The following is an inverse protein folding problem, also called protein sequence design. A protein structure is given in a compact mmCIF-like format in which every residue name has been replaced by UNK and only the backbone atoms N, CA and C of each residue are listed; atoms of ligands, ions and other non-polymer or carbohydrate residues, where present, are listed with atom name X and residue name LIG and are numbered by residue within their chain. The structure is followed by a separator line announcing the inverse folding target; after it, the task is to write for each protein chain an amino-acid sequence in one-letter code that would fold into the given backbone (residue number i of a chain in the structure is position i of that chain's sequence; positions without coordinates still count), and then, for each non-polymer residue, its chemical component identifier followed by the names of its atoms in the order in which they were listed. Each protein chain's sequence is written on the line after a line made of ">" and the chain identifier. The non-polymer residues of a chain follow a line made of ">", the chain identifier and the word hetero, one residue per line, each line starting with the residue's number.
data_IF_310166180232
#
_entry.id   IF_310166180232
#
_cell.length_a   1.000
_cell.length_b   1.000
_cell.length_c   1.000
_cell.angle_alpha   90.00
_cell.angle_beta   90.00
_cell.angle_gamma   90.00
#
_symmetry.space_group_name_H-M   'P 1'
#
loop_
_entity.id
_entity.type
_entity.pdbx_description
1 polymer ?
#
# COMPACT_ATOMS: atom_id res chain seq x y z
N UNK A 1 -3.05 12.11 14.79
CA UNK A 1 -3.42 11.43 13.33
C UNK A 1 -1.95 11.52 12.75
N UNK A 2 -1.88 10.24 12.34
CA UNK A 2 -0.38 9.68 11.47
C UNK A 2 -1.63 9.71 10.18
N UNK A 3 -0.49 10.55 8.67
CA UNK A 3 -1.18 10.58 7.12
C UNK A 3 0.07 9.33 6.42
N UNK A 4 -0.61 8.34 6.36
CA UNK A 4 0.11 7.10 5.37
C UNK A 4 -0.12 7.34 4.19
N UNK A 5 1.38 6.79 3.69
CA UNK A 5 1.54 7.07 2.12
C UNK A 5 1.59 5.87 1.59
N UNK A 6 0.86 5.33 0.49
CA UNK A 6 1.29 3.79 -0.13
C UNK A 6 2.00 4.12 -1.68
N UNK A 7 2.41 3.65 -2.13
CA UNK A 7 2.58 3.71 -3.84
C UNK A 7 4.00 2.29 -4.43
N UNK A 8 3.91 1.74 -3.68
CA UNK A 8 5.01 0.12 -3.54
C UNK A 8 4.82 -0.34 -5.26
N UNK A 9 3.63 -0.44 -6.02
CA UNK A 9 3.23 -1.18 -6.91
C UNK A 9 2.28 -0.13 -8.30
N UNK A 10 0.90 -0.49 -8.16
CA UNK A 10 0.31 -0.03 -9.20
C UNK A 10 -0.88 1.30 -8.59
N UNK A 11 -1.18 1.12 -7.23
CA UNK A 11 -2.12 1.80 -6.51
C UNK A 11 -1.53 3.04 -5.85
N UNK A 12 -1.83 4.27 -6.11
CA UNK A 12 -1.52 5.29 -5.21
C UNK A 12 -2.51 5.53 -4.02
N UNK A 13 -2.09 5.94 -2.75
CA UNK A 13 -3.18 5.70 -1.38
C UNK A 13 -2.40 6.06 -0.45
N UNK A 14 -3.70 7.22 -0.02
CA UNK A 14 -3.26 8.22 0.97
C UNK A 14 -4.61 7.85 2.31
N UNK A 15 -4.24 7.62 3.50
CA UNK A 15 -4.96 7.44 5.12
C UNK A 15 -4.79 7.84 6.07
N UNK A 16 -6.21 8.63 6.74
CA UNK A 16 -5.45 9.15 7.77
C UNK A 16 -6.01 8.01 8.90
N UNK A 17 -5.19 7.90 9.57
CA UNK A 17 -5.53 7.24 10.83
C UNK A 17 -5.57 7.71 12.34
N UNK A 18 -6.03 7.39 13.31
CA UNK A 18 -6.22 7.88 14.47
C UNK A 18 -5.23 7.31 15.58
N UNK A 19 -4.49 7.38 16.71
CA UNK A 19 -3.12 6.79 16.95
C UNK A 19 -4.16 6.35 18.28
N UNK A 20 -5.14 6.90 18.89
CA UNK A 20 -5.01 6.63 20.10
C UNK A 20 -6.27 4.93 20.05
N UNK A 21 -6.72 4.74 18.60
CA UNK A 21 -7.85 3.51 18.84
C UNK A 21 -7.40 2.72 17.40
N UNK A 22 -6.23 3.15 16.58
CA UNK A 22 -6.25 2.89 15.39
C UNK A 22 -7.55 2.23 14.47
N UNK A 23 -8.42 3.70 14.92
CA UNK A 23 -9.36 4.07 13.67
C UNK A 23 -8.67 4.90 12.53
N UNK A 24 -9.10 4.29 11.15
CA UNK A 24 -9.57 4.47 10.07
C UNK A 24 -10.43 5.85 9.78
N UNK A 25 -9.72 7.07 9.57
CA UNK A 25 -10.79 8.08 9.64
C UNK A 25 -10.82 8.26 8.21
N UNK A 26 -10.20 8.11 7.52
CA UNK A 26 -10.67 8.58 6.01
C UNK A 26 -9.62 7.48 4.76
N UNK A 27 -9.54 7.27 3.98
CA UNK A 27 -9.05 6.42 3.03
C UNK A 27 -8.96 7.48 1.47
N UNK A 28 -8.02 7.57 0.90
CA UNK A 28 -8.23 8.06 -0.36
C UNK A 28 -7.19 7.32 -1.72
N UNK A 29 -7.75 6.45 -2.81
CA UNK A 29 -6.86 5.61 -3.50
C UNK A 29 -7.38 6.09 -4.84
N UNK A 30 -6.48 6.13 -5.77
CA UNK A 30 -6.57 6.12 -7.34
C UNK A 30 -5.60 4.88 -7.89
N UNK A 31 -6.68 3.90 -8.49
CA UNK A 31 -6.44 2.51 -8.99
C UNK A 31 -5.52 3.40 -10.44
N UNK A 32 -4.41 2.54 -10.88
CA UNK A 32 -4.03 2.54 -12.45
C UNK A 32 -3.87 1.68 -13.43
N UNK A 33 -5.24 0.46 -12.67
CA UNK A 33 -5.45 -0.60 -13.25
C UNK A 33 -5.83 -0.70 -14.69
N UNK A 34 -6.44 0.78 -15.21
CA UNK A 34 -6.78 0.47 -16.28
C UNK A 34 -5.96 1.24 -17.64
N UNK A 35 -4.41 2.06 -16.49
CA UNK A 35 -3.84 2.34 -17.54
C UNK A 35 -2.89 1.14 -18.13
N UNK A 36 -3.21 0.12 -16.86
CA UNK A 36 -1.89 -1.20 -17.08
C UNK A 36 -2.59 -2.16 -17.97
N UNK A 37 -3.64 -2.55 -18.04
CA UNK A 37 -4.65 -3.31 -18.72
C UNK A 37 -4.30 -3.66 -19.76
N UNK A 38 -4.09 -2.53 -21.14
CA UNK A 38 -3.21 -2.92 -22.30
C UNK A 38 -1.93 -3.72 -22.36
N UNK A 39 -1.37 -3.83 -21.14
CA UNK A 39 -0.24 -4.40 -21.04
C UNK A 39 -0.24 -6.21 -20.68
N UNK A 40 -1.71 -5.61 -20.00
CA UNK A 40 -1.47 -7.38 -19.01
C UNK A 40 -0.53 -7.38 -18.02
N UNK A 41 -0.22 -6.28 -17.74
CA UNK A 41 0.64 -5.99 -16.57
C UNK A 41 1.04 -5.15 -16.31
N UNK A 42 1.95 -4.57 -14.66
CA UNK A 42 1.82 -3.53 -14.32
C UNK A 42 4.09 -3.17 -15.05
N UNK A 43 3.54 -2.05 -15.86
CA UNK A 43 4.40 -0.85 -16.31
C UNK A 43 5.42 -0.20 -15.22
N UNK A 44 6.55 -0.69 -15.05
CA UNK A 44 6.81 0.30 -13.59
C UNK A 44 7.40 1.79 -13.93
N UNK A 45 7.68 2.07 -15.16
CA UNK A 45 7.93 3.71 -15.66
C UNK A 45 6.68 4.38 -15.98
N UNK A 46 5.70 3.84 -16.27
CA UNK A 46 4.27 4.16 -16.48
C UNK A 46 3.55 4.78 -14.98
N UNK A 47 3.91 3.26 -14.52
CA UNK A 47 3.32 3.63 -12.80
C UNK A 47 4.25 4.81 -11.81
N UNK A 48 4.99 4.54 -11.87
CA UNK A 48 6.54 6.08 -11.82
C UNK A 48 5.53 7.52 -12.07
N UNK A 49 5.10 7.40 -12.89
CA UNK A 49 4.83 8.94 -13.75
C UNK A 49 3.20 9.41 -12.96
N UNK A 50 2.22 7.75 -12.96
CA UNK A 50 0.98 8.04 -12.65
C UNK A 50 1.08 7.99 -11.31
N UNK A 51 2.01 7.95 -10.25
CA UNK A 51 2.13 8.11 -9.21
C UNK A 51 2.61 9.83 -8.94
N UNK A 52 3.48 10.36 -9.17
CA UNK A 52 3.68 11.39 -9.31
C UNK A 52 2.60 12.27 -9.81
N UNK A 53 1.74 11.98 -10.46
CA UNK A 53 -0.01 12.89 -10.94
C UNK A 53 -0.92 12.66 -9.64
N UNK A 54 -0.75 11.52 -9.40
CA UNK A 54 -1.99 11.21 -8.37
C UNK A 54 -1.64 11.32 -6.89
N UNK A 55 -0.53 11.08 -6.51
CA UNK A 55 -0.34 11.22 -4.94
C UNK A 55 -1.05 13.09 -4.74
N UNK A 56 -0.32 13.93 -5.23
CA UNK A 56 -0.81 15.53 -5.37
C UNK A 56 -2.66 15.61 -5.48
N UNK A 57 -3.18 14.64 -5.95
CA UNK A 57 -4.78 14.80 -6.00
C UNK A 57 -5.18 14.24 -4.70
N UNK A 58 -4.41 12.80 -4.65
CA UNK A 58 -4.71 12.25 -3.25
C UNK A 58 -4.42 13.41 -2.20
N UNK A 59 -3.31 14.14 -2.06
CA UNK A 59 -2.79 14.95 -0.72
C UNK A 59 -4.23 16.29 -1.04
N UNK A 60 -4.66 16.59 -1.74
CA UNK A 60 -5.64 17.44 -1.88
C UNK A 60 -6.92 17.51 -1.37
N UNK A 61 -7.27 16.01 -1.24
CA UNK A 61 -8.52 15.48 -0.92
C UNK A 61 -8.44 15.07 0.53
N UNK A 62 -7.04 14.94 1.40
CA UNK A 62 -6.71 14.70 2.23
C UNK A 62 -6.91 16.04 3.49
N UNK A 63 -6.47 16.89 2.76
CA UNK A 63 -6.40 18.48 3.22
C UNK A 63 -7.83 19.37 3.31
N UNK A 64 -8.65 18.61 2.42
CA UNK A 64 -10.05 19.04 2.89
C UNK A 64 -10.65 18.57 3.80
N UNK A 65 -10.43 16.92 3.89
CA UNK A 65 -10.95 16.06 4.82
C UNK A 65 -10.54 16.47 6.25
N UNK A 66 -9.18 17.39 6.24
CA UNK A 66 -9.10 17.99 7.48
C UNK A 66 -9.56 19.41 8.02
N UNK A 67 -10.33 19.58 7.14
CA UNK A 67 -10.50 21.42 6.82
C UNK A 67 -9.57 22.02 6.23
N UNK A 68 -8.16 21.64 5.75
CA UNK A 68 -7.02 22.56 5.66
C UNK A 68 -5.95 22.56 6.69
N UNK A 69 -6.05 22.00 7.52
CA UNK A 69 -5.83 21.97 9.20
C UNK A 69 -4.86 20.66 9.14
N UNK A 70 -3.68 20.62 9.09
CA UNK A 70 -2.44 19.51 9.54
C UNK A 70 -1.85 19.74 10.71
N UNK A 71 -2.54 20.42 11.68
CA UNK A 71 -2.07 20.74 13.23
C UNK A 71 -2.59 19.51 13.85
N UNK A 72 -3.75 18.54 13.58
CA UNK A 72 -3.74 17.18 13.81
C UNK A 72 -2.94 16.42 13.36
N UNK A 73 -2.04 16.28 12.72
CA UNK A 73 -1.05 15.24 12.07
C UNK A 73 -0.05 15.68 13.28
N UNK A 74 0.46 14.48 13.70
CA UNK A 74 1.75 13.63 14.73
C UNK A 74 2.57 13.39 13.88
N UNK A 75 2.33 12.23 12.60
CA UNK A 75 3.90 11.63 11.63
C UNK A 75 2.88 11.49 10.31
N UNK A 76 4.06 11.46 9.64
CA UNK A 76 3.69 11.15 8.10
C UNK A 76 4.10 9.60 8.41
N UNK A 77 4.07 9.03 7.89
CA UNK A 77 4.15 7.13 7.90
C UNK A 77 4.67 7.02 5.94
N UNK A 78 5.24 6.15 5.13
CA UNK A 78 5.50 5.91 3.99
C UNK A 78 5.91 4.35 4.38
N UNK A 79 4.95 3.79 2.86
CA UNK A 79 6.05 2.47 2.75
C UNK A 79 6.99 2.38 1.78
N UNK A 80 8.32 2.08 1.79
CA UNK A 80 9.68 1.80 1.49
C UNK A 80 10.04 0.85 1.07
N UNK A 81 9.82 -0.30 1.12
CA UNK A 81 9.64 -1.95 0.72
C UNK A 81 8.72 -3.12 1.48
N UNK A 82 8.43 -4.00 0.73
CA UNK A 82 9.13 -4.16 -1.02
C UNK A 82 8.03 -3.18 -1.86
N UNK A 83 9.05 -3.51 -3.22
CA UNK A 83 8.15 -2.91 -3.81
C UNK A 83 9.09 -2.38 -5.10
N UNK A 84 8.15 -1.64 -6.26
CA UNK A 84 8.99 -1.22 -7.67
C UNK A 84 9.44 -0.14 -7.00
N UNK A 85 11.08 -0.16 -7.07
CA UNK A 85 11.99 1.17 -6.65
C UNK A 85 11.45 2.52 -7.41
N UNK A 86 10.57 2.21 -8.54
CA UNK A 86 10.52 3.91 -8.95
C UNK A 86 9.49 4.21 -8.48
N UNK A 87 8.59 3.39 -8.10
CA UNK A 87 7.29 3.72 -7.59
C UNK A 87 7.18 4.18 -6.27
N UNK A 88 8.38 3.24 -5.49
CA UNK A 88 8.33 3.92 -4.09
C UNK A 88 8.98 5.38 -3.76
N UNK A 89 10.06 5.59 -4.67
CA UNK A 89 10.80 7.24 -4.58
C UNK A 89 9.68 8.23 -4.45
N UNK A 90 8.45 7.85 -5.88
CA UNK A 90 7.40 8.86 -5.50
C UNK A 90 6.84 9.29 -4.30
N UNK A 91 6.51 8.12 -3.76
CA UNK A 91 5.49 8.48 -2.09
C UNK A 91 7.25 8.74 -1.09
N UNK A 92 7.70 8.45 -1.34
CA UNK A 92 8.80 9.02 -0.49
C UNK A 92 9.50 10.54 -1.10
N UNK A 93 9.72 10.69 -1.64
CA UNK A 93 9.48 12.22 -2.12
C UNK A 93 8.57 12.94 -1.23
N UNK A 94 7.73 12.70 -1.50
CA UNK A 94 6.11 13.16 -1.03
C UNK A 94 6.29 13.33 0.55
N UNK A 95 6.35 12.23 1.31
CA UNK A 95 6.60 11.83 2.54
C UNK A 95 7.63 12.86 3.05
N UNK A 96 8.76 13.10 2.54
CA UNK A 96 9.89 13.77 2.81
C UNK A 96 9.35 15.18 2.52
N UNK A 97 8.91 15.50 1.83
CA UNK A 97 8.73 17.05 1.81
C UNK A 97 7.93 17.42 2.58
N UNK A 98 6.58 16.58 2.83
CA UNK A 98 5.63 16.44 3.79
C UNK A 98 6.09 16.84 5.28
N UNK A 99 7.12 15.80 5.56
CA UNK A 99 7.69 15.37 7.20
C UNK A 99 8.29 16.83 7.46
N UNK A 100 9.24 17.25 6.03
CA UNK A 100 9.90 18.70 6.14
C UNK A 100 9.32 20.14 6.70
N UNK A 101 8.29 19.95 5.61
CA UNK A 101 7.43 21.38 5.62
C UNK A 101 6.65 21.75 6.79
N UNK A 102 6.04 20.19 7.47
CA UNK A 102 5.22 19.98 8.48
C UNK A 102 5.98 20.22 9.69
N UNK A 103 7.48 19.60 9.68
CA UNK A 103 8.65 19.72 10.78
C UNK A 103 7.75 18.70 11.78
N UNK A 104 7.01 17.40 11.28
CA UNK A 104 6.60 15.91 11.88
C UNK A 104 7.60 15.01 11.43
N UNK A 105 8.00 14.00 12.89
CA UNK A 105 8.84 12.77 12.27
C UNK A 105 8.46 11.85 11.24
N UNK A 106 9.15 11.57 10.50
CA UNK A 106 8.86 10.13 9.59
C UNK A 106 8.92 8.93 9.33
N UNK A 107 7.78 7.94 9.68
CA UNK A 107 7.57 6.44 9.65
C UNK A 107 7.94 5.80 8.53
N UNK A 108 9.18 4.73 8.65
CA UNK A 108 9.32 4.26 7.23
C UNK A 108 8.78 2.66 7.94
N UNK A 109 8.07 1.89 6.92
CA UNK A 109 7.29 0.93 6.86
C UNK A 109 7.55 0.02 5.76
N UNK A 110 6.82 -1.65 6.41
CA UNK A 110 7.06 -2.47 5.13
C UNK A 110 5.87 -2.73 4.70
N UNK A 111 6.00 -3.20 3.84
CA UNK A 111 4.69 -3.22 2.59
C UNK A 111 3.72 -4.84 3.15
N UNK A 112 4.76 -5.66 3.68
CA UNK A 112 4.30 -6.55 3.97
C UNK A 112 4.02 -6.81 5.83
N UNK A 113 4.25 -5.72 6.20
CA UNK A 113 3.86 -5.61 7.50
C UNK A 113 2.44 -5.14 7.72
N UNK A 114 2.75 -4.00 6.63
CA UNK A 114 1.44 -3.17 6.08
C UNK A 114 0.08 -3.82 6.30
N UNK A 115 0.05 -5.32 5.74
CA UNK A 115 -1.15 -6.26 5.12
C UNK A 115 -1.23 -6.94 6.31
N UNK A 116 -0.25 -7.19 7.42
CA UNK A 116 -0.78 -7.73 8.72
C UNK A 116 -1.13 -6.47 9.23
N UNK A 117 -1.00 -5.62 9.54
CA UNK A 117 -1.81 -4.58 10.33
C UNK A 117 -2.88 -4.27 9.69
N UNK A 118 -3.25 -4.41 8.23
CA UNK A 118 -4.20 -4.31 7.87
C UNK A 118 -5.47 -4.95 8.54
N UNK A 119 -5.27 -6.40 8.95
CA UNK A 119 -6.19 -6.92 9.55
C UNK A 119 -6.75 -5.79 10.99
N UNK A 120 -5.93 -5.10 11.72
CA UNK A 120 -6.39 -4.82 12.76
C UNK A 120 -7.40 -3.72 12.96
N UNK A 121 -7.31 -2.71 11.53
CA UNK A 121 -7.77 -1.20 10.90
C UNK A 121 -9.48 -1.30 11.37
N UNK A 122 -9.43 -0.13 12.32
CA UNK A 122 -10.96 -0.69 13.34
C UNK A 122 -11.01 -1.32 14.18
N UNK A 123 -10.16 -2.12 15.05
CA UNK A 123 -10.22 -3.59 15.69
C UNK A 123 -10.17 -2.98 16.89
N UNK A 124 -10.89 -3.02 18.01
CA UNK A 124 -10.38 -2.59 19.50
C UNK A 124 -9.57 -3.51 20.27
N UNK A 125 -8.97 -4.88 19.34
CA UNK A 125 -8.25 -5.74 19.72
C UNK A 125 -7.38 -6.52 19.07
N UNK A 126 -6.27 -6.40 19.01
CA UNK A 126 -5.41 -7.06 18.38
C UNK A 126 -5.05 -8.66 18.63
N UNK A 127 -5.29 -9.34 17.56
CA UNK A 127 -5.57 -10.84 18.23
C UNK A 127 -3.73 -11.63 17.66
N UNK A 128 -2.93 -11.68 18.28
CA UNK A 128 -1.84 -12.06 17.88
C UNK A 128 -1.46 -13.20 19.18
N UNK A 129 -0.48 -14.12 18.84
CA UNK A 129 0.32 -14.60 17.96
C UNK A 129 -0.82 -15.35 16.93
N UNK A 130 -0.81 -14.91 15.32
CA UNK A 130 -1.29 -15.65 14.50
C UNK A 130 -0.30 -16.07 13.14
N UNK A 131 -0.86 -16.66 12.24
CA UNK A 131 -0.59 -17.11 10.81
C UNK A 131 -1.20 -16.26 9.39
N UNK A 132 -0.57 -15.53 8.95
CA UNK A 132 -1.09 -14.95 7.71
C UNK A 132 -0.97 -15.73 6.52
N UNK A 133 -1.84 -15.80 5.79
CA UNK A 133 -1.41 -16.06 4.22
C UNK A 133 -1.80 -14.63 3.83
N UNK A 134 -0.83 -14.45 2.76
CA UNK A 134 -1.01 -13.29 2.14
C UNK A 134 -0.77 -13.75 0.20
N UNK A 135 -1.78 -13.37 -0.11
CA UNK A 135 -2.27 -14.15 -1.53
C UNK A 135 -2.41 -12.17 -2.46
N UNK A 136 -1.63 -12.43 -3.40
CA UNK A 136 -1.44 -11.03 -4.21
C UNK A 136 -0.81 -11.28 -5.54
N UNK A 137 -0.81 -9.89 -6.64
CA UNK A 137 -0.45 -9.98 -7.73
C UNK A 137 0.93 -10.29 -7.29
N UNK A 138 1.88 -10.18 -6.65
CA UNK A 138 3.60 -10.12 -6.59
C UNK A 138 4.02 -10.67 -5.65
N UNK A 139 3.20 -11.18 -4.09
CA UNK A 139 3.31 -12.30 -3.60
C UNK A 139 2.64 -13.51 -3.11
N UNK A 140 3.12 -14.63 -2.60
CA UNK A 140 2.14 -15.66 -1.99
C UNK A 140 3.00 -16.38 -0.70
N UNK A 141 2.49 -15.85 0.25
CA UNK A 141 3.72 -15.72 1.49
C UNK A 141 2.88 -16.39 2.82
N UNK A 142 3.18 -17.39 3.36
CA UNK A 142 3.04 -17.08 5.14
C UNK A 142 3.79 -16.77 5.58
N UNK A 143 3.25 -15.88 6.64
CA UNK A 143 3.63 -15.39 7.79
C UNK A 143 3.13 -15.44 9.07
N UNK A 144 3.90 -15.70 9.90
CA UNK A 144 4.35 -15.72 11.28
C UNK A 144 3.91 -14.20 12.20
N UNK A 145 3.34 -13.92 13.14
CA UNK A 145 3.34 -12.63 13.21
C UNK A 145 3.24 -13.18 15.00
N UNK A 146 3.77 -12.99 15.75
CA UNK A 146 3.93 -13.21 17.61
C UNK A 146 3.66 -12.14 17.93
N UNK A 147 4.26 -11.17 17.58
CA UNK A 147 3.60 -9.99 18.06
C UNK A 147 4.12 -8.67 17.24
N UNK A 148 4.39 -7.46 17.31
CA UNK A 148 4.00 -6.37 16.29
C UNK A 148 5.20 -5.86 15.98
N UNK A 149 6.70 -6.37 16.63
CA UNK A 149 7.73 -6.02 15.84
C UNK A 149 8.43 -7.79 15.59
N UNK A 150 8.00 -9.14 15.96
CA UNK A 150 8.02 -10.58 15.44
C UNK A 150 7.36 -10.70 14.43
N UNK A 151 7.14 -10.28 13.50
CA UNK A 151 7.21 -10.80 11.80
C UNK A 151 7.68 -11.63 11.40
N UNK A 152 7.79 -12.71 10.88
CA UNK A 152 8.67 -13.76 9.80
C UNK A 152 7.41 -14.44 8.91
N UNK A 153 8.36 -14.55 7.72
CA UNK A 153 8.05 -15.59 6.60
C UNK A 153 8.31 -16.80 6.85
N UNK A 154 7.47 -17.39 6.96
CA UNK A 154 7.73 -18.71 6.99
C UNK A 154 7.60 -19.72 5.83
N UNK A 155 6.76 -19.30 4.62
CA UNK A 155 7.13 -20.19 3.80
C UNK A 155 6.85 -18.82 2.32
N UNK A 156 6.85 -18.98 1.33
CA UNK A 156 7.05 -18.59 -0.40
C UNK A 156 6.90 -19.48 -0.91
N UNK A 157 5.87 -18.65 -2.15
CA UNK A 157 6.29 -19.53 -3.60
C UNK A 157 7.21 -19.91 -4.40
N UNK A 158 7.60 -20.49 -4.77
CA UNK A 158 8.90 -21.07 -5.43
C UNK A 158 8.95 -20.56 -6.62
N UNK A 159 7.78 -20.40 -6.98
CA UNK A 159 7.58 -19.97 -8.62
C UNK A 159 6.74 -18.77 -8.77
N UNK A 160 5.98 -18.36 -9.76
CA UNK A 160 4.80 -17.75 -9.56
C UNK A 160 3.95 -17.06 -8.13
N UNK A 161 4.02 -16.08 -7.94
CA UNK A 161 2.70 -15.69 -7.04
C UNK A 161 1.30 -16.12 -7.66
N UNK A 162 0.03 -16.37 -6.93
CA UNK A 162 -0.92 -16.67 -6.81
C UNK A 162 -1.90 -15.55 -8.23
N UNK A 163 -1.86 -14.43 -7.52
CA UNK A 163 -2.46 -13.64 -8.81
C UNK A 163 -1.22 -13.21 -9.46
N UNK A 164 -0.25 -13.46 -9.83
CA UNK A 164 0.43 -13.26 -11.43
C UNK A 164 0.22 -14.81 -11.89
N UNK A 165 -0.36 -16.10 -11.41
CA UNK A 165 -1.13 -17.43 -12.54
C UNK A 165 -1.93 -16.61 -12.75
N UNK A 166 -2.99 -16.50 -12.24
CA UNK A 166 -4.10 -15.63 -12.60
C UNK A 166 -3.85 -14.91 -13.40
N UNK A 167 -3.41 -13.71 -13.69
CA UNK A 167 -2.89 -12.69 -14.84
C UNK A 167 -2.81 -13.63 -15.69
N UNK A 168 -1.80 -14.51 -15.81
CA UNK A 168 -0.90 -15.44 -16.61
C UNK A 168 -1.88 -16.36 -17.23
N UNK A 169 -3.09 -17.05 -16.64
CA UNK A 169 -3.98 -17.48 -17.26
C UNK A 169 -5.35 -16.91 -17.80
N UNK A 170 -5.23 -15.69 -17.31
CA UNK A 170 -6.43 -14.98 -17.99
C UNK A 170 -5.85 -14.35 -19.40
N UNK A 171 -4.41 -14.08 -19.39
CA UNK A 171 -4.28 -13.19 -20.84
C UNK A 171 -4.21 -14.40 -21.64
N UNK A 172 -3.70 -15.47 -21.14
CA UNK A 172 -3.73 -17.19 -22.27
C UNK A 172 -4.97 -17.52 -22.97
N UNK A 173 -6.00 -16.50 -22.29
CA UNK A 173 -7.13 -17.32 -22.33
C UNK A 173 -8.07 -16.02 -23.32
N UNK A 174 -7.52 -14.97 -22.91
CA UNK A 174 -7.76 -13.68 -23.41
C UNK A 174 -9.11 -13.12 -22.82
N UNK A 175 -8.87 -13.08 -21.65
CA UNK A 175 -10.30 -12.98 -20.74
C UNK A 175 -9.83 -11.14 -20.24
N UNK A 176 -8.60 -10.82 -20.26
CA UNK A 176 -8.31 -9.68 -19.59
C UNK A 176 -7.16 -9.92 -18.64
N UNK A 177 -7.63 -8.11 -18.17
CA UNK A 177 -6.49 -8.04 -16.77
C UNK A 177 -7.57 -7.16 -15.62
N UNK A 178 -7.36 -7.07 -14.12
CA UNK A 178 -6.05 -8.51 -13.55
C UNK A 178 -7.17 -9.85 -13.43
N UNK A 179 -6.34 -10.81 -13.35
CA UNK A 179 -7.07 -12.10 -13.65
C UNK A 179 -7.72 -12.41 -12.80
N UNK A 180 -7.45 -11.99 -11.59
CA UNK A 180 -8.04 -12.86 -10.23
C UNK A 180 -9.41 -12.72 -10.45
N UNK A 181 -9.83 -11.77 -10.12
CA UNK A 181 -11.32 -11.43 -10.27
C UNK A 181 -11.77 -12.80 -11.85
N UNK A 182 -11.35 -12.83 -12.28
CA UNK A 182 -12.26 -13.00 -13.82
C UNK A 182 -11.77 -14.73 -14.04
N UNK A 183 -10.80 -15.35 -13.58
CA UNK A 183 -10.25 -16.80 -13.50
C UNK A 183 -10.49 -17.36 -12.51
#
# INVERSE_FOLDING_TARGET
>A
MILSIESSCDDSSLALTRIEDAQLIAHFKISQEKHHSSYGGVVPELASRLHAENLPLLLERVKISLNRDFSKLKAIAITNQPGLSVTLIEGLMMAKALSLSLNLPLIVEDHLRGHVYSLFINEKQTYMPLSVLLVSGGHSLILEARDYEDIKIVATSLDDSFGESFDKVSKMLDLGYPGGPIV
#
